data_IF_879509049088
#
_entry.id   IF_879509049088
#
_cell.length_a   1.000
_cell.length_b   1.000
_cell.length_c   1.000
_cell.angle_alpha   90.00
_cell.angle_beta   90.00
_cell.angle_gamma   90.00
#
_symmetry.space_group_name_H-M   'P 1'
#
loop_
_entity.id
_entity.type
_entity.pdbx_description
1 polymer ?
#
# COMPACT_ATOMS: atom_id res chain seq x y z
N UNK A 1 -1.87 34.55 9.29
CA UNK A 1 -1.18 33.67 7.87
C UNK A 1 -3.22 33.21 7.85
N UNK A 2 -3.74 33.61 6.79
CA UNK A 2 -4.55 32.70 6.10
C UNK A 2 -4.49 31.48 6.11
N UNK A 3 -4.84 30.21 6.80
CA UNK A 3 -5.04 29.21 6.80
C UNK A 3 -5.64 28.66 5.30
N UNK A 4 -4.88 28.13 4.30
CA UNK A 4 -5.74 27.84 3.24
C UNK A 4 -6.83 26.82 2.43
N UNK A 5 -6.36 25.59 3.92
CA UNK A 5 -7.16 24.39 3.73
C UNK A 5 -7.28 24.11 4.84
N UNK A 6 -8.81 23.75 5.01
CA UNK A 6 -8.90 23.51 6.24
C UNK A 6 -9.00 22.16 7.01
N UNK A 7 -8.52 21.30 7.42
CA UNK A 7 -8.14 20.03 7.51
C UNK A 7 -8.45 18.75 8.30
N UNK A 8 -9.58 20.02 9.41
CA UNK A 8 -10.52 19.36 10.01
C UNK A 8 -11.65 18.66 9.11
N UNK A 9 -12.44 19.53 8.17
CA UNK A 9 -13.26 19.85 7.19
C UNK A 9 -12.84 18.58 6.08
N UNK A 10 -11.28 18.66 6.15
CA UNK A 10 -11.10 17.47 4.91
C UNK A 10 -11.38 15.87 5.21
N UNK A 11 -10.75 15.79 6.73
CA UNK A 11 -10.81 14.66 6.94
C UNK A 11 -12.35 13.64 7.62
N UNK A 12 -13.20 15.24 8.04
CA UNK A 12 -14.74 14.25 7.83
C UNK A 12 -15.20 14.60 6.60
N UNK A 13 -15.10 15.00 5.79
CA UNK A 13 -15.65 14.74 4.57
C UNK A 13 -15.11 13.33 3.88
N UNK A 14 -13.50 13.26 3.74
CA UNK A 14 -13.07 12.18 3.46
C UNK A 14 -13.60 10.89 3.85
N UNK A 15 -13.47 10.61 5.43
CA UNK A 15 -13.53 9.31 5.93
C UNK A 15 -15.35 9.19 5.59
N UNK A 16 -15.93 10.55 5.29
CA UNK A 16 -17.68 9.83 5.29
C UNK A 16 -17.85 9.23 3.64
N UNK A 17 -17.23 9.70 2.81
CA UNK A 17 -17.16 9.58 1.41
C UNK A 17 -16.79 8.02 1.30
N UNK A 18 -15.42 7.77 1.76
CA UNK A 18 -15.07 6.59 2.26
C UNK A 18 -16.03 5.40 2.76
N UNK A 19 -17.00 5.62 4.01
CA UNK A 19 -17.89 4.72 4.56
C UNK A 19 -18.80 4.59 3.08
N UNK A 20 -19.21 5.60 2.69
CA UNK A 20 -20.17 5.90 1.96
C UNK A 20 -20.17 4.81 0.48
N UNK A 21 -19.00 4.64 0.29
CA UNK A 21 -18.33 3.82 -0.54
C UNK A 21 -17.94 2.42 0.15
N UNK A 22 -17.71 2.09 1.11
CA UNK A 22 -17.74 0.91 1.87
C UNK A 22 -19.08 0.21 1.31
N UNK A 23 -20.20 0.89 2.11
CA UNK A 23 -21.98 0.57 2.37
C UNK A 23 -22.13 0.04 1.32
N UNK A 24 -21.84 1.00 -0.36
CA UNK A 24 -22.74 0.76 -1.66
C UNK A 24 -21.46 -0.68 -2.28
N UNK A 25 -20.68 -1.36 -1.84
CA UNK A 25 -19.86 -2.40 -2.61
C UNK A 25 -20.01 -3.58 -1.89
N UNK A 26 -20.67 -4.32 -2.00
CA UNK A 26 -21.61 -6.13 -1.44
C UNK A 26 -19.66 -6.51 -1.10
N UNK A 27 -18.78 -5.64 -1.59
CA UNK A 27 -17.44 -6.76 -1.39
C UNK A 27 -16.63 -5.81 -0.96
N UNK A 28 -14.65 -5.68 -1.03
CA UNK A 28 -13.50 -5.16 -0.55
C UNK A 28 -13.67 -3.51 -1.19
N UNK A 29 -13.82 -2.49 -1.05
CA UNK A 29 -13.04 -2.03 -1.42
C UNK A 29 -11.54 -1.28 -1.19
N UNK A 30 -10.67 -1.47 -2.55
CA UNK A 30 -8.93 -1.30 -2.85
C UNK A 30 -9.10 0.02 -2.45
N UNK A 31 -7.50 0.84 -1.83
CA UNK A 31 -7.89 2.17 -1.66
C UNK A 31 -6.31 2.54 -1.64
N UNK A 32 -5.97 3.13 -3.08
CA UNK A 32 -4.53 3.61 -2.60
C UNK A 32 -4.48 5.07 -2.51
N UNK A 33 -3.73 5.56 -1.97
CA UNK A 33 -3.51 7.36 -1.46
C UNK A 33 -2.47 7.34 -2.48
N UNK A 34 -2.87 8.75 -3.17
CA UNK A 34 -1.73 9.79 -3.74
C UNK A 34 -0.74 10.37 -2.47
N UNK A 35 0.85 9.88 -3.22
CA UNK A 35 1.71 10.17 -1.97
C UNK A 35 2.31 8.88 -1.13
N UNK A 36 2.68 9.75 0.20
CA UNK A 36 3.25 9.00 0.88
C UNK A 36 1.72 9.04 2.35
N UNK A 37 0.99 7.96 2.59
CA UNK A 37 0.41 7.86 3.82
C UNK A 37 0.58 8.37 5.27
N UNK A 38 1.94 7.97 5.60
CA UNK A 38 2.78 8.85 6.61
C UNK A 38 3.86 9.67 6.07
N UNK A 39 4.39 10.58 7.15
CA UNK A 39 5.03 11.89 6.42
C UNK A 39 4.53 12.46 5.57
N UNK A 40 3.64 12.85 5.08
CA UNK A 40 3.61 13.74 3.76
C UNK A 40 3.73 15.22 4.02
N UNK A 41 5.71 15.31 4.46
CA UNK A 41 5.82 16.49 4.32
C UNK A 41 5.96 17.54 3.04
N UNK A 42 5.74 16.77 1.76
CA UNK A 42 5.55 17.58 0.80
C UNK A 42 3.93 17.94 0.40
N UNK A 43 3.09 17.53 1.09
CA UNK A 43 1.61 17.96 0.60
C UNK A 43 1.64 18.97 2.01
N UNK A 44 2.24 19.23 2.74
CA UNK A 44 1.57 19.89 3.68
C UNK A 44 2.78 21.70 3.65
N UNK A 45 3.77 21.42 2.60
CA UNK A 45 4.18 22.60 2.24
C UNK A 45 3.35 23.23 1.21
N UNK A 46 2.86 22.59 0.19
CA UNK A 46 2.20 23.23 -0.91
C UNK A 46 0.72 23.66 -0.93
N UNK A 47 0.38 23.52 0.58
CA UNK A 47 -1.12 23.18 1.25
C UNK A 47 -1.10 23.95 2.38
N UNK A 48 -0.95 25.30 2.55
CA UNK A 48 -1.19 25.86 3.94
C UNK A 48 -1.85 25.30 4.82
N UNK A 49 -2.61 24.57 5.97
CA UNK A 49 -3.27 23.79 6.86
C UNK A 49 -3.37 22.57 6.33
N UNK A 50 -2.33 22.21 5.33
CA UNK A 50 -2.92 20.19 5.39
C UNK A 50 -1.70 19.74 6.67
N UNK A 51 -2.04 18.86 7.29
CA UNK A 51 -0.86 18.35 7.81
C UNK A 51 -0.49 17.10 7.86
N UNK A 52 1.05 16.82 7.72
CA UNK A 52 1.49 15.70 6.98
C UNK A 52 1.03 14.28 7.39
N UNK A 53 -0.08 13.94 8.50
CA UNK A 53 -0.45 12.81 8.98
C UNK A 53 -1.84 13.16 8.60
N UNK A 54 -2.40 14.01 8.29
CA UNK A 54 -3.72 14.23 7.68
C UNK A 54 -4.42 12.49 7.28
N UNK A 55 -3.78 12.04 6.23
CA UNK A 55 -4.09 10.75 5.75
C UNK A 55 -3.81 9.31 6.52
N UNK A 56 -3.68 9.56 7.50
CA UNK A 56 -3.08 8.76 8.49
C UNK A 56 -4.18 8.75 9.40
N UNK A 57 -4.49 10.14 10.21
CA UNK A 57 -5.62 10.34 10.69
C UNK A 57 -6.91 10.15 10.24
N UNK A 58 -7.30 10.08 9.28
CA UNK A 58 -8.32 9.75 8.37
C UNK A 58 -8.44 7.98 8.55
N UNK A 59 -7.89 6.98 8.33
CA UNK A 59 -7.85 6.21 8.37
C UNK A 59 -7.91 5.70 9.74
N UNK A 60 -7.53 6.21 10.32
CA UNK A 60 -7.66 5.86 12.32
C UNK A 60 -9.26 6.18 12.76
N UNK A 61 -9.81 6.82 12.10
CA UNK A 61 -11.44 6.89 11.96
C UNK A 61 -11.98 5.94 11.33
N UNK A 62 -11.35 4.75 10.16
CA UNK A 62 -11.96 3.31 9.84
C UNK A 62 -11.44 2.68 10.59
N UNK A 63 -10.57 2.58 11.32
CA UNK A 63 -9.22 1.80 11.79
C UNK A 63 -10.14 0.17 11.98
N UNK A 64 -11.69 0.22 12.08
CA UNK A 64 -12.46 -0.88 12.77
C UNK A 64 -12.57 -1.37 11.64
N UNK A 65 -12.58 -0.80 10.19
CA UNK A 65 -12.96 -1.81 8.89
C UNK A 65 -11.62 -1.91 7.82
N UNK A 66 -10.39 -1.15 8.38
CA UNK A 66 -9.65 -0.82 7.41
C UNK A 66 -8.39 -2.26 7.62
N UNK A 67 -7.63 -2.66 6.71
CA UNK A 67 -6.39 -3.57 7.24
C UNK A 67 -5.18 -2.62 5.94
N UNK A 68 -4.22 -2.82 6.30
CA UNK A 68 -3.41 -2.24 5.63
C UNK A 68 -2.37 -3.33 5.06
N UNK A 69 -2.45 -3.61 3.74
CA UNK A 69 -1.25 -3.84 2.89
C UNK A 69 0.07 -2.87 2.67
N UNK A 70 1.25 -3.47 2.85
CA UNK A 70 2.63 -2.74 2.76
C UNK A 70 3.00 -3.49 1.56
N UNK A 71 3.86 -2.55 0.52
CA UNK A 71 3.81 -3.02 -0.30
C UNK A 71 5.38 -2.66 -1.14
N UNK A 72 6.71 -3.58 -1.41
CA UNK A 72 8.20 -3.23 -1.39
C UNK A 72 8.50 -4.47 -2.10
N UNK A 73 9.37 -3.48 -3.29
CA UNK A 73 10.22 -4.12 -4.33
C UNK A 73 11.10 -5.09 -3.79
N UNK A 74 11.24 -6.48 -3.80
CA UNK A 74 12.09 -6.83 -3.98
C UNK A 74 13.68 -6.56 -3.91
N UNK A 75 13.53 -6.02 -5.53
CA UNK A 75 14.55 -5.45 -6.02
C UNK A 75 14.97 -3.70 -5.58
N UNK A 76 14.45 -3.15 -4.52
CA UNK A 76 14.43 -2.24 -4.12
C UNK A 76 15.51 -2.48 -2.55
N UNK A 77 15.00 -3.57 -1.58
CA UNK A 77 15.67 -4.65 -1.19
C UNK A 77 16.74 -4.87 -1.42
N UNK A 78 16.84 -5.45 -2.40
CA UNK A 78 18.61 -6.13 -2.96
C UNK A 78 19.25 -4.86 -3.34
N UNK A 79 18.94 -3.90 -3.48
CA UNK A 79 20.11 -2.63 -3.81
C UNK A 79 20.34 -2.06 -2.93
N UNK A 80 19.84 -2.09 -1.25
CA UNK A 80 19.73 -1.70 -0.51
C UNK A 80 19.17 0.28 0.17
N UNK A 81 18.13 0.18 -1.21
CA UNK A 81 17.44 1.43 -1.51
C UNK A 81 17.33 2.08 -0.44
N UNK A 82 17.83 3.01 -0.72
CA UNK A 82 17.79 4.35 0.79
C UNK A 82 16.54 5.63 0.71
N UNK A 83 15.63 5.99 2.02
CA UNK A 83 14.85 6.74 1.85
C UNK A 83 15.64 8.16 2.03
N UNK A 84 15.54 9.11 0.66
CA UNK A 84 16.54 10.01 1.24
C UNK A 84 16.36 11.17 2.04
N UNK A 85 14.75 11.37 2.56
CA UNK A 85 14.41 11.84 3.61
C UNK A 85 14.73 11.35 4.65
N UNK A 86 14.79 10.26 5.39
CA UNK A 86 15.06 9.20 6.78
C UNK A 86 16.28 8.96 6.68
N UNK A 87 17.08 8.82 5.94
CA UNK A 87 18.15 7.71 5.93
C UNK A 87 18.22 6.46 5.81
N UNK A 88 17.54 6.13 6.09
CA UNK A 88 17.25 4.60 6.13
C UNK A 88 16.77 3.82 4.63
N UNK A 89 17.24 2.68 4.95
CA UNK A 89 16.67 1.47 4.12
C UNK A 89 14.85 0.95 3.57
N UNK A 90 14.87 0.93 2.59
CA UNK A 90 13.26 0.64 2.15
C UNK A 90 12.73 -0.33 3.47
N UNK A 91 13.24 -1.36 3.48
CA UNK A 91 13.21 -2.56 4.27
C UNK A 91 12.95 -2.27 5.93
N UNK A 92 14.19 -1.19 6.38
CA UNK A 92 14.15 -0.66 7.28
C UNK A 92 12.80 0.01 7.72
N UNK A 93 12.38 0.82 6.76
CA UNK A 93 11.25 1.56 7.21
C UNK A 93 9.83 0.78 6.93
N UNK A 94 9.85 -0.13 6.32
CA UNK A 94 8.82 -1.19 6.19
C UNK A 94 8.18 -1.25 7.89
N UNK A 95 9.66 -2.23 8.78
CA UNK A 95 9.42 -2.00 9.86
C UNK A 95 9.00 -0.85 11.01
N UNK A 96 9.81 0.25 10.81
CA UNK A 96 9.01 1.38 11.31
C UNK A 96 8.01 1.57 10.80
N UNK A 97 7.13 1.41 9.84
CA UNK A 97 5.76 1.57 9.42
C UNK A 97 4.93 0.52 10.21
N UNK A 98 5.46 -0.80 10.62
CA UNK A 98 4.08 -1.44 10.80
C UNK A 98 3.81 -1.17 12.22
N UNK A 99 5.33 -0.22 13.13
CA UNK A 99 5.34 -0.17 14.48
C UNK A 99 4.49 1.00 14.45
N UNK A 100 4.64 1.94 13.20
CA UNK A 100 3.66 3.50 13.36
C UNK A 100 2.11 3.19 13.30
N UNK A 101 2.04 2.42 12.34
CA UNK A 101 0.13 1.74 12.15
C UNK A 101 -0.29 0.86 13.30
N UNK A 102 0.45 -0.23 13.89
CA UNK A 102 0.08 -1.16 15.25
C UNK A 102 0.21 -0.14 16.39
N UNK A 103 0.92 0.98 16.91
CA UNK A 103 0.94 2.17 17.28
C UNK A 103 -0.66 2.73 17.72
N UNK A 104 -0.79 2.95 16.37
CA UNK A 104 -2.04 3.88 16.41
C UNK A 104 -3.55 2.94 16.17
N UNK A 105 -3.61 1.85 16.30
CA UNK A 105 -4.43 0.59 16.45
C UNK A 105 -4.75 0.54 14.89
N UNK A 106 -4.08 0.75 13.83
CA UNK A 106 -4.37 -0.01 12.01
C UNK A 106 -3.86 -1.23 12.35
N UNK A 107 -5.05 -2.21 11.96
CA UNK A 107 -4.73 -3.48 11.66
C UNK A 107 -3.45 -3.61 10.10
N UNK A 108 -2.13 -3.93 10.30
CA UNK A 108 -1.54 -4.43 9.62
C UNK A 108 -1.55 -5.91 9.14
N UNK A 109 -2.29 -5.99 7.99
CA UNK A 109 -2.59 -7.28 7.35
C UNK A 109 -1.56 -8.47 6.90
N UNK A 110 -0.73 -7.65 6.07
CA UNK A 110 0.01 -8.32 4.72
C UNK A 110 1.15 -7.42 4.35
N UNK A 111 2.26 -8.32 3.69
CA UNK A 111 2.90 -7.71 2.90
C UNK A 111 3.33 -8.30 1.54
N UNK A 112 3.30 -7.37 0.36
CA UNK A 112 3.98 -7.97 -0.67
C UNK A 112 4.97 -7.56 -1.06
N UNK A 113 5.65 -8.84 -1.33
CA UNK A 113 7.45 -8.57 -2.02
C UNK A 113 6.93 -8.81 -3.76
N UNK A 114 7.29 -7.52 -4.13
CA UNK A 114 6.87 -7.68 -5.67
C UNK A 114 8.35 -7.51 -6.42
N UNK A 115 7.87 -7.71 -7.66
CA UNK A 115 9.33 -8.49 -8.61
C UNK A 115 10.32 -9.18 -7.88
N UNK A 116 9.89 -10.36 -7.34
CA UNK A 116 10.78 -10.94 -7.20
C UNK A 116 10.78 -12.06 -7.83
N UNK A 117 12.35 -12.15 -7.72
CA UNK A 117 12.94 -13.03 -8.61
C UNK A 117 13.88 -13.63 -8.76
N UNK A 118 14.13 -14.78 -7.20
CA UNK A 118 14.86 -15.19 -6.37
C UNK A 118 15.94 -14.30 -5.22
N UNK A 119 16.00 -12.92 -5.42
CA UNK A 119 16.54 -11.97 -4.56
C UNK A 119 16.85 -12.53 -3.02
N UNK A 120 18.07 -13.24 -2.64
CA UNK A 120 18.48 -14.11 -1.35
C UNK A 120 18.19 -12.85 0.09
N UNK A 121 18.14 -11.71 -0.38
CA UNK A 121 17.98 -10.38 0.60
C UNK A 121 16.44 -10.40 0.48
N UNK A 122 15.66 -10.64 -0.54
CA UNK A 122 13.90 -10.65 -0.10
C UNK A 122 13.53 -11.84 0.52
N UNK A 123 14.38 -13.10 0.30
CA UNK A 123 13.97 -14.06 1.20
C UNK A 123 14.64 -13.84 2.52
N UNK A 124 15.94 -13.13 2.78
CA UNK A 124 16.24 -13.35 4.28
C UNK A 124 14.77 -12.29 5.14
N UNK A 125 14.30 -11.26 4.40
CA UNK A 125 13.85 -10.05 4.69
C UNK A 125 12.49 -10.83 4.99
N UNK A 126 11.67 -12.02 4.19
CA UNK A 126 10.32 -12.28 4.05
C UNK A 126 10.49 -13.23 5.56
N UNK A 127 11.56 -13.88 5.67
CA UNK A 127 11.45 -14.73 7.00
C UNK A 127 12.05 -13.90 8.33
N UNK A 128 12.61 -12.52 8.23
CA UNK A 128 12.25 -11.80 9.40
C UNK A 128 11.07 -11.17 9.66
N UNK A 129 9.89 -10.89 8.89
CA UNK A 129 8.60 -10.45 9.26
C UNK A 129 7.84 -12.12 9.39
N UNK A 130 8.16 -13.19 8.99
CA UNK A 130 7.12 -14.01 9.63
C UNK A 130 7.55 -14.14 10.56
N UNK A 131 8.93 -14.15 11.34
CA UNK A 131 9.33 -14.52 12.27
C UNK A 131 8.60 -14.04 13.43
N UNK A 132 8.09 -12.48 12.84
CA UNK A 132 7.25 -11.77 13.86
C UNK A 132 5.98 -11.34 13.53
N UNK A 133 5.48 -12.82 12.98
CA UNK A 133 3.96 -13.32 13.20
C UNK A 133 3.11 -12.75 11.50
N UNK A 134 4.10 -12.08 10.64
CA UNK A 134 3.39 -11.15 9.61
C UNK A 134 3.18 -12.42 8.67
N UNK A 135 2.89 -12.03 7.73
CA UNK A 135 2.14 -12.83 6.36
C UNK A 135 2.88 -12.24 5.13
N UNK A 136 3.57 -12.43 4.58
CA UNK A 136 4.42 -12.15 3.50
C UNK A 136 4.42 -12.96 2.03
N UNK A 137 3.62 -12.20 1.17
CA UNK A 137 3.06 -13.37 -0.26
C UNK A 137 4.54 -12.33 -1.14
N UNK A 138 4.68 -13.50 -2.11
CA UNK A 138 5.85 -13.12 -3.42
C UNK A 138 4.44 -12.56 -4.94
N UNK A 139 5.10 -11.15 -5.46
CA UNK A 139 4.55 -11.42 -6.65
C UNK A 139 5.86 -11.30 -7.51
N UNK A 140 5.55 -11.58 -9.06
CA UNK A 140 6.73 -11.93 -9.44
C UNK A 140 6.69 -10.95 -10.67
N UNK A 141 7.71 -10.84 -11.58
CA UNK A 141 7.79 -10.11 -12.68
C UNK A 141 7.32 -10.91 -13.53
N UNK A 142 6.23 -9.48 -14.51
CA UNK A 142 5.43 -10.26 -15.60
C UNK A 142 5.96 -9.92 -16.40
N UNK A 143 6.76 -10.99 -17.54
CA UNK A 143 7.45 -10.73 -19.18
C UNK A 143 6.32 -9.91 -19.97
N UNK A 144 7.34 -8.95 -20.53
CA UNK A 144 6.22 -7.92 -21.57
C UNK A 144 5.25 -7.64 -21.15
N UNK A 145 5.01 -7.05 -19.86
CA UNK A 145 3.93 -5.87 -19.00
C UNK A 145 4.36 -4.80 -19.50
N UNK A 146 3.67 -3.98 -20.17
CA UNK A 146 1.81 -3.91 -19.95
C UNK A 146 1.60 -4.13 -21.57
N UNK A 147 2.15 -4.39 -22.42
CA UNK A 147 1.91 -4.73 -23.98
C UNK A 147 1.21 -6.06 -24.38
N UNK A 148 1.82 -7.34 -23.24
CA UNK A 148 1.69 -8.71 -23.91
C UNK A 148 0.13 -8.65 -22.81
N UNK A 149 -0.53 -8.65 -23.24
CA UNK A 149 -2.06 -8.96 -22.71
C UNK A 149 -2.25 -10.39 -22.33
N UNK A 150 -2.01 -11.45 -23.37
CA UNK A 150 -2.33 -12.48 -23.43
C UNK A 150 -1.66 -13.38 -22.50
N UNK A 151 -0.67 -13.05 -22.20
CA UNK A 151 0.62 -13.19 -21.65
C UNK A 151 -0.13 -13.16 -19.67
N UNK A 152 -0.55 -11.66 -19.37
CA UNK A 152 -0.31 -10.82 -18.12
C UNK A 152 -1.64 -11.50 -17.68
N UNK A 153 -2.78 -11.75 -18.11
CA UNK A 153 -4.25 -12.63 -17.97
C UNK A 153 -3.72 -14.21 -17.56
N UNK A 154 -2.84 -14.37 -18.02
CA UNK A 154 -2.76 -16.09 -17.97
C UNK A 154 -2.60 -17.02 -16.57
N UNK A 155 -2.39 -18.04 -16.73
CA UNK A 155 -1.41 -18.35 -14.86
C UNK A 155 0.19 -18.22 -15.24
N UNK A 156 0.53 -17.82 -16.35
CA UNK A 156 1.82 -17.53 -16.76
C UNK A 156 2.35 -16.54 -15.72
N UNK A 157 1.46 -15.65 -16.19
CA UNK A 157 1.46 -13.81 -15.92
C UNK A 157 0.68 -13.79 -13.87
N UNK A 158 -0.12 -13.13 -14.15
CA UNK A 158 -1.02 -13.48 -12.97
C UNK A 158 -1.54 -14.15 -11.89
N UNK A 159 -1.53 -15.37 -13.03
CA UNK A 159 -1.75 -16.65 -12.41
C UNK A 159 -0.48 -17.21 -11.41
N UNK A 160 0.27 -16.88 -11.88
CA UNK A 160 1.51 -17.01 -10.89
C UNK A 160 2.06 -16.21 -9.40
N UNK A 161 1.53 -15.17 -9.16
CA UNK A 161 1.33 -14.51 -7.67
C UNK A 161 0.82 -15.68 -7.18
N UNK A 162 1.44 -14.62 -5.52
CA UNK A 162 0.44 -15.52 -4.74
C UNK A 162 -0.98 -14.84 -4.55
N UNK A 163 -2.02 -15.31 -3.81
CA UNK A 163 -3.29 -14.43 -3.63
C UNK A 163 -3.27 -14.16 -1.89
N UNK A 164 -3.27 -13.23 -2.08
CA UNK A 164 -3.20 -12.27 -0.94
C UNK A 164 -4.48 -11.84 -0.38
N UNK A 165 -4.81 -13.05 0.95
CA UNK A 165 -5.41 -12.76 2.05
C UNK A 165 -5.89 -11.73 2.72
N UNK A 166 -6.95 -11.14 2.78
CA UNK A 166 -7.55 -10.08 3.14
C UNK A 166 -9.01 -10.47 3.90
N UNK A 167 -9.12 -9.20 5.17
CA UNK A 167 -10.21 -10.08 5.87
C UNK A 167 -11.13 -8.81 6.00
N UNK A 168 -10.88 -7.43 6.44
CA UNK A 168 -11.53 -6.24 6.56
C UNK A 168 -12.18 -6.08 4.72
N UNK A 169 -13.32 -5.07 5.15
CA UNK A 169 -14.09 -4.24 3.74
C UNK A 169 -12.88 -3.14 3.36
N UNK A 170 -12.56 -2.60 3.81
CA UNK A 170 -11.76 -1.59 3.24
C UNK A 170 -9.83 -1.83 3.20
N UNK A 171 -9.62 -2.41 2.32
CA UNK A 171 -7.84 -2.68 2.22
C UNK A 171 -7.22 -1.51 1.63
N UNK A 172 -6.18 -0.98 2.69
CA UNK A 172 -5.44 0.30 1.94
C UNK A 172 -4.00 -0.51 1.88
N UNK A 173 -3.55 0.03 0.55
CA UNK A 173 -2.63 -0.05 -0.52
C UNK A 173 -1.13 1.18 -0.31
N UNK A 174 -0.38 0.78 0.62
CA UNK A 174 0.85 1.45 0.67
C UNK A 174 2.22 0.89 0.68
N UNK A 175 3.49 1.78 0.90
CA UNK A 175 4.34 1.58 0.44
C UNK A 175 5.63 2.51 1.35
N UNK A 176 6.66 1.58 1.65
CA UNK A 176 7.78 2.94 2.31
C UNK A 176 8.08 3.66 1.47
N UNK A 177 7.79 4.14 0.46
CA UNK A 177 8.37 5.35 -0.49
C UNK A 177 7.38 5.70 -1.27
N UNK A 178 7.84 6.85 -1.96
CA UNK A 178 7.16 7.33 -3.44
C UNK A 178 7.16 6.44 -4.13
N UNK A 179 5.91 5.38 -4.68
CA UNK A 179 5.81 5.19 -6.28
C UNK A 179 6.51 5.79 -7.13
N UNK A 180 7.51 5.30 -7.63
CA UNK A 180 7.81 5.47 -8.63
C UNK A 180 6.62 5.20 -9.82
N UNK A 181 5.90 6.15 -9.57
CA UNK A 181 4.51 6.35 -10.45
C UNK A 181 4.69 6.30 -12.18
N UNK A 182 6.09 6.10 -12.42
CA UNK A 182 6.52 6.35 -13.93
C UNK A 182 5.74 4.80 -14.83
N UNK A 183 5.65 4.25 -14.02
CA UNK A 183 4.73 2.68 -14.67
C UNK A 183 3.84 1.75 -14.25
N UNK A 184 3.01 2.41 -13.44
CA UNK A 184 1.52 1.75 -12.70
C UNK A 184 2.13 0.75 -12.15
N UNK A 185 3.55 0.00 -11.56
CA UNK A 185 3.77 -1.03 -11.33
C UNK A 185 3.96 -1.92 -10.04
N UNK A 186 3.53 -1.10 -9.00
CA UNK A 186 3.42 -1.27 -7.36
C UNK A 186 2.53 -1.79 -6.98
N UNK A 187 1.18 -1.40 -7.64
CA UNK A 187 0.08 -1.73 -6.85
C UNK A 187 -0.49 -2.46 -7.75
N UNK A 188 -0.93 -2.14 -9.22
CA UNK A 188 -1.64 -2.77 -9.85
C UNK A 188 -1.81 -4.56 -9.85
N UNK A 189 -0.22 -5.22 -9.99
CA UNK A 189 -0.16 -6.77 -9.69
C UNK A 189 -0.94 -6.63 -8.23
N UNK A 190 -0.76 -6.18 -7.28
CA UNK A 190 -0.85 -6.68 -6.00
C UNK A 190 -2.54 -6.37 -5.80
N UNK A 191 -3.24 -5.63 -6.01
CA UNK A 191 -4.57 -5.11 -6.25
C UNK A 191 -5.30 -6.51 -7.33
N UNK A 192 -5.04 -6.59 -8.66
CA UNK A 192 -5.05 -7.51 -9.48
C UNK A 192 -5.23 -9.58 -9.05
N UNK A 193 -4.28 -9.84 -8.15
CA UNK A 193 -4.61 -10.69 -7.56
C UNK A 193 -5.56 -10.93 -6.60
N UNK A 194 -5.79 -9.67 -5.80
CA UNK A 194 -6.78 -9.18 -4.53
C UNK A 194 -7.95 -9.52 -5.18
N UNK A 195 -8.22 -9.04 -6.32
CA UNK A 195 -9.16 -9.11 -6.85
C UNK A 195 -9.91 -10.49 -8.08
N UNK A 196 -9.24 -11.43 -8.24
CA UNK A 196 -9.78 -12.42 -9.04
C UNK A 196 -10.58 -12.89 -8.23
N UNK A 197 -11.01 -12.82 -7.07
CA UNK A 197 -12.41 -14.03 -6.60
C UNK A 197 -13.15 -12.80 -6.25
N UNK A 198 -13.22 -11.61 -6.54
CA UNK A 198 -14.50 -10.64 -6.05
C UNK A 198 -14.56 -9.28 -7.20
N UNK A 199 -15.81 -9.32 -7.42
CA UNK A 199 -16.05 -8.13 -8.58
C UNK A 199 -15.93 -6.88 -7.77
N UNK A 200 -14.71 -6.60 -7.76
CA UNK A 200 -13.98 -5.32 -7.33
C UNK A 200 -14.00 -3.98 -7.83
N UNK A 201 -13.78 -2.77 -7.34
CA UNK A 201 -13.29 -1.63 -7.80
C UNK A 201 -11.88 -0.77 -7.42
N UNK A 202 -10.73 -0.57 -8.24
CA UNK A 202 -10.34 0.00 -7.17
C UNK A 202 -10.97 1.41 -7.24
N UNK A 203 -10.42 2.13 -6.27
CA UNK A 203 -10.67 3.93 -6.14
C UNK A 203 -8.92 4.58 -5.49
N UNK A 204 -8.77 5.24 -6.21
CA UNK A 204 -7.54 5.88 -6.19
C UNK A 204 -8.00 7.45 -6.06
N UNK A 205 -7.56 7.58 -4.80
CA UNK A 205 -7.92 9.21 -4.16
C UNK A 205 -6.71 9.75 -4.09
#
# INVERSE_FOLDING_TARGET
MKIGFDNDKYLTMQSEHIRDRISKFDNKLYLEFGGKLFDDYHASRVLPGFEPDSKLRMLMQLSDQAEIVIVISAADIDKNKMRGDLGITYDEDVLRLIDAFTERGLYVAVYALQRYAGQESADHFKKRLEKLGIKVYFHYSIPGYPSNIPLIVSDEGYGKNEYIETTRPLVVITAPGPGKRKNGDLSFPAVSRIQTRSSCRLCQI
#
